data_IF_682093678187
#
_entry.id   IF_682093678187
#
_cell.length_a   1.000
_cell.length_b   1.000
_cell.length_c   1.000
_cell.angle_alpha   90.00
_cell.angle_beta   90.00
_cell.angle_gamma   90.00
#
_symmetry.space_group_name_H-M   'P 1'
#
loop_
_entity.id
_entity.type
_entity.pdbx_description
1 polymer ?
#
# COMPACT_ATOMS: atom_id res chain seq x y z
N UNK A 1 -25.92 -17.53 0.80
CA UNK A 1 -26.08 -15.84 1.22
C UNK A 1 -25.75 -15.89 0.13
N UNK A 2 -25.96 -14.14 -0.33
CA UNK A 2 -25.29 -13.18 -1.06
C UNK A 2 -24.48 -12.54 0.12
N UNK A 3 -23.21 -12.84 0.31
CA UNK A 3 -22.30 -11.87 0.81
C UNK A 3 -22.05 -10.45 1.19
N UNK A 4 -22.33 -9.72 2.32
CA UNK A 4 -22.06 -8.37 2.20
C UNK A 4 -21.07 -7.76 2.03
N UNK A 5 -20.59 -6.43 1.62
CA UNK A 5 -19.05 -5.92 1.99
C UNK A 5 -18.20 -6.60 3.16
N UNK A 6 -18.94 -6.70 4.32
CA UNK A 6 -18.18 -6.58 5.22
C UNK A 6 -17.87 -8.35 6.03
N UNK A 7 -19.19 -8.94 5.29
CA UNK A 7 -18.83 -10.85 5.49
C UNK A 7 -17.44 -10.77 4.77
N UNK A 8 -17.41 -10.35 3.56
CA UNK A 8 -16.39 -10.11 2.69
C UNK A 8 -14.61 -9.51 3.56
N UNK A 9 -14.92 -8.44 3.97
CA UNK A 9 -13.84 -7.91 4.56
C UNK A 9 -13.46 -8.82 5.62
N UNK A 10 -14.17 -9.36 6.52
CA UNK A 10 -14.09 -10.03 7.77
C UNK A 10 -13.11 -11.10 7.54
N UNK A 11 -13.68 -12.22 6.47
CA UNK A 11 -13.19 -13.25 5.85
C UNK A 11 -11.79 -13.06 4.91
N UNK A 12 -11.35 -11.92 4.52
CA UNK A 12 -10.05 -11.47 3.61
C UNK A 12 -9.09 -11.32 4.66
N UNK A 13 -9.36 -10.48 6.13
CA UNK A 13 -8.56 -9.38 6.92
C UNK A 13 -7.88 -10.35 7.68
N UNK A 14 -8.23 -12.04 7.83
CA UNK A 14 -7.71 -13.18 8.39
C UNK A 14 -6.82 -13.89 7.90
N UNK A 15 -6.72 -14.14 6.63
CA UNK A 15 -5.62 -14.73 6.12
C UNK A 15 -4.69 -14.18 5.82
N UNK A 16 -3.18 -14.13 5.89
CA UNK A 16 -2.18 -14.14 6.02
C UNK A 16 -1.60 -13.38 4.85
N UNK A 17 -1.07 -12.14 4.35
CA UNK A 17 -0.85 -11.11 3.43
C UNK A 17 0.28 -10.66 2.73
N UNK A 18 0.69 -10.07 4.00
CA UNK A 18 2.14 -9.46 4.31
C UNK A 18 3.23 -9.99 3.03
N UNK A 19 3.61 -8.62 2.53
CA UNK A 19 4.96 -9.15 1.44
C UNK A 19 5.80 -8.84 2.85
N UNK A 20 7.32 -9.12 1.97
CA UNK A 20 8.35 -9.25 2.54
C UNK A 20 9.55 -8.41 1.40
N UNK A 21 9.76 -7.12 2.11
CA UNK A 21 10.81 -6.02 1.05
C UNK A 21 12.23 -7.35 1.13
N UNK A 22 12.90 -8.65 1.62
CA UNK A 22 13.88 -8.80 1.38
C UNK A 22 13.64 -9.80 0.34
N UNK A 23 12.77 -10.05 -0.24
CA UNK A 23 12.36 -11.49 -0.94
C UNK A 23 12.70 -10.73 -2.45
N UNK A 24 13.43 -11.57 -3.64
CA UNK A 24 13.57 -10.90 -4.82
C UNK A 24 12.15 -11.48 -5.49
N UNK A 25 12.10 -12.62 -4.96
CA UNK A 25 10.62 -13.24 -5.44
C UNK A 25 9.43 -11.98 -5.56
N UNK A 26 8.77 -12.35 -6.54
CA UNK A 26 7.50 -12.21 -6.89
C UNK A 26 6.09 -13.20 -6.82
N UNK A 27 5.07 -13.23 -6.21
CA UNK A 27 4.93 -12.66 -5.00
C UNK A 27 6.09 -12.78 -3.56
N UNK A 28 6.41 -11.89 -3.29
CA UNK A 28 7.30 -11.57 -2.11
C UNK A 28 7.40 -12.92 -0.98
N UNK A 29 6.09 -12.44 -0.79
CA UNK A 29 5.38 -14.17 -0.21
C UNK A 29 4.63 -14.93 -0.73
N UNK A 30 4.19 -16.60 -0.77
CA UNK A 30 3.71 -17.31 -1.75
C UNK A 30 2.21 -17.46 -0.73
N UNK A 31 2.32 -16.66 1.05
CA UNK A 31 0.84 -16.75 1.39
C UNK A 31 0.45 -15.88 1.01
N UNK A 32 0.64 -14.97 -0.29
CA UNK A 32 -0.29 -13.51 -1.23
C UNK A 32 -1.46 -14.54 -1.80
N UNK A 33 -0.91 -15.46 -2.12
CA UNK A 33 -1.62 -16.58 -2.92
C UNK A 33 -2.90 -17.49 -2.76
N UNK A 34 -2.90 -16.94 -1.00
CA UNK A 34 -3.67 -17.98 -0.55
C UNK A 34 -5.33 -17.04 -0.48
N UNK A 35 -5.23 -15.82 -0.22
CA UNK A 35 -6.23 -14.83 -0.18
C UNK A 35 -6.44 -14.99 -2.17
N UNK A 36 -5.06 -14.90 -2.78
CA UNK A 36 -6.04 -15.01 -4.15
C UNK A 36 -6.58 -16.01 -4.66
N UNK A 37 -6.09 -17.32 -4.54
CA UNK A 37 -7.08 -18.67 -4.59
C UNK A 37 -8.37 -18.80 -4.22
N UNK A 38 -8.63 -17.73 -3.20
CA UNK A 38 -10.11 -17.83 -2.44
C UNK A 38 -10.64 -16.84 -3.01
N UNK A 39 -10.36 -15.70 -3.81
CA UNK A 39 -10.81 -14.53 -4.57
C UNK A 39 -10.96 -15.14 -5.98
N UNK A 40 -10.27 -15.80 -6.48
CA UNK A 40 -10.66 -16.34 -8.02
C UNK A 40 -11.61 -18.03 -8.04
N UNK A 41 -11.85 -18.22 -6.97
CA UNK A 41 -13.02 -19.05 -6.67
C UNK A 41 -14.34 -18.78 -6.44
N UNK A 42 -14.35 -17.63 -6.03
CA UNK A 42 -15.37 -16.36 -5.74
C UNK A 42 -16.00 -15.89 -6.72
N UNK A 43 -15.18 -15.07 -7.55
CA UNK A 43 -15.54 -14.96 -8.91
C UNK A 43 -16.27 -15.72 -9.70
N UNK A 44 -15.41 -16.95 -10.43
CA UNK A 44 -15.53 -18.07 -10.86
C UNK A 44 -16.94 -18.27 -9.99
N UNK A 45 -17.23 -18.53 -9.04
CA UNK A 45 -18.41 -18.96 -8.33
C UNK A 45 -19.30 -17.54 -9.08
N UNK A 46 -19.04 -16.38 -8.80
CA UNK A 46 -20.01 -15.56 -9.38
C UNK A 46 -20.69 -15.13 -11.11
N UNK A 47 -19.70 -16.20 -11.91
CA UNK A 47 -19.89 -16.70 -12.92
C UNK A 47 -18.95 -15.69 -14.06
N UNK A 48 -17.91 -15.35 -12.99
CA UNK A 48 -16.89 -14.76 -14.43
C UNK A 48 -15.98 -16.22 -14.47
N UNK A 49 -16.00 -16.57 -15.54
CA UNK A 49 -15.50 -18.00 -16.65
C UNK A 49 -13.90 -17.35 -16.45
N UNK A 50 -13.41 -16.26 -16.69
CA UNK A 50 -12.55 -15.82 -16.94
C UNK A 50 -11.03 -15.94 -16.24
N UNK A 51 -11.97 -15.74 -14.52
CA UNK A 51 -11.14 -15.68 -13.20
C UNK A 51 -10.13 -16.55 -13.60
N UNK A 52 -9.01 -15.93 -13.10
CA UNK A 52 -7.76 -16.64 -12.75
C UNK A 52 -6.66 -16.06 -11.66
N UNK A 53 -5.91 -16.70 -11.57
CA UNK A 53 -4.48 -16.37 -10.66
C UNK A 53 -3.08 -16.65 -11.54
N UNK A 54 -2.35 -15.41 -12.32
CA UNK A 54 -0.93 -15.88 -13.28
C UNK A 54 -0.09 -16.28 -12.28
N UNK A 55 1.07 -16.56 -12.63
CA UNK A 55 2.75 -17.01 -12.07
C UNK A 55 2.52 -16.50 -11.09
N UNK A 56 2.68 -14.62 -11.15
CA UNK A 56 2.63 -13.65 -10.14
C UNK A 56 1.87 -13.75 -9.04
N UNK A 57 1.09 -13.93 -9.16
CA UNK A 57 -0.26 -14.24 -7.74
C UNK A 57 -1.11 -13.26 -8.42
N UNK A 58 -1.13 -12.08 -9.46
CA UNK A 58 -2.18 -11.63 -9.87
C UNK A 58 -3.46 -12.20 -10.35
N UNK A 59 -4.61 -11.70 -10.11
CA UNK A 59 -5.66 -12.17 -10.65
C UNK A 59 -6.07 -10.83 -11.43
N UNK A 60 -6.79 -11.68 -12.68
CA UNK A 60 -7.98 -11.12 -13.87
C UNK A 60 -8.63 -11.75 -13.94
N UNK A 61 -9.61 -10.84 -14.09
CA UNK A 61 -11.45 -11.85 -14.38
C UNK A 61 -12.16 -10.38 -14.89
N UNK A 62 -13.19 -10.47 -15.72
CA UNK A 62 -13.85 -9.61 -16.99
C UNK A 62 -15.36 -9.73 -16.23
N UNK A 63 -16.09 -8.62 -16.00
CA UNK A 63 -17.57 -8.22 -15.35
C UNK A 63 -17.90 -8.22 -17.51
N UNK A 64 -18.77 -8.78 -17.92
CA UNK A 64 -18.68 -8.53 -19.90
C UNK A 64 -20.22 -7.47 -19.23
N UNK A 65 -20.00 -6.53 -20.26
CA UNK A 65 -20.54 -5.31 -20.42
C UNK A 65 -22.71 -6.15 -21.05
N UNK A 66 -23.07 -5.36 -20.19
CA UNK A 66 -24.61 -5.42 -20.92
C UNK A 66 -25.38 -4.14 -21.13
N UNK A 67 -24.51 -3.83 -22.36
CA UNK A 67 -25.09 -2.18 -22.86
C UNK A 67 -24.76 -2.82 -24.31
N UNK A 68 -25.32 -2.52 -25.60
CA UNK A 68 -24.71 -1.99 -26.99
C UNK A 68 -24.01 -0.55 -26.96
N UNK A 69 -24.42 -0.04 -26.40
CA UNK A 69 -23.67 1.26 -26.54
C UNK A 69 -21.90 1.24 -26.38
N UNK A 70 -21.39 1.85 -26.92
CA UNK A 70 -19.29 1.78 -27.20
C UNK A 70 -19.18 2.88 -26.16
N UNK A 71 -18.93 1.42 -24.61
CA UNK A 71 -18.40 2.40 -23.97
C UNK A 71 -17.16 1.87 -23.82
N UNK A 72 -16.44 2.65 -23.14
CA UNK A 72 -14.19 2.62 -23.19
C UNK A 72 -14.77 1.05 -21.48
N UNK A 73 -13.83 0.09 -21.63
CA UNK A 73 -13.26 -1.28 -21.05
C UNK A 73 -12.46 -0.10 -19.55
N UNK A 74 -13.22 -0.58 -18.63
CA UNK A 74 -12.50 0.35 -17.51
C UNK A 74 -11.85 -0.84 -16.46
N UNK A 75 -11.08 -0.50 -15.58
CA UNK A 75 -10.45 -1.25 -14.64
C UNK A 75 -10.84 -0.98 -13.02
N UNK A 76 -11.16 -1.78 -12.11
CA UNK A 76 -11.11 -1.91 -10.68
C UNK A 76 -10.17 -2.90 -10.24
N UNK A 77 -8.63 -2.03 -9.60
CA UNK A 77 -7.71 -2.53 -8.73
C UNK A 77 -7.65 -2.29 -7.67
N UNK A 78 -7.23 -3.46 -6.51
CA UNK A 78 -6.60 -3.31 -5.24
C UNK A 78 -5.83 -4.43 -5.41
N UNK A 79 -4.57 -4.36 -4.09
CA UNK A 79 -3.62 -4.95 -3.67
C UNK A 79 -4.00 -5.80 -2.44
N UNK A 80 -3.59 -7.22 -2.85
CA UNK A 80 -3.76 -8.21 -1.76
C UNK A 80 -2.80 -8.46 -0.37
N UNK A 81 -1.64 -7.84 -0.78
CA UNK A 81 -0.34 -7.81 0.52
C UNK A 81 -0.99 -6.87 1.27
N UNK A 82 -0.40 -6.58 2.44
CA UNK A 82 -0.30 -5.69 3.59
C UNK A 82 1.23 -5.46 3.82
N UNK A 83 1.22 -4.20 4.69
CA UNK A 83 2.28 -3.44 4.76
C UNK A 83 3.65 -4.30 5.92
N UNK A 84 4.73 -4.32 5.40
CA UNK A 84 5.32 -5.37 6.35
C UNK A 84 6.11 -4.72 7.63
N UNK A 85 5.42 -3.17 7.91
CA UNK A 85 6.10 -2.68 9.42
C UNK A 85 5.31 -3.21 10.63
N UNK A 86 3.87 -3.90 10.41
CA UNK A 86 3.49 -4.42 11.75
C UNK A 86 2.82 -5.86 10.97
N UNK A 87 2.45 -6.72 11.92
CA UNK A 87 2.70 -8.38 11.51
C UNK A 87 0.52 -8.29 10.91
N UNK A 88 0.33 -8.92 10.10
CA UNK A 88 -1.01 -9.24 9.60
C UNK A 88 -0.98 -10.45 9.88
N UNK A 89 -0.18 -11.63 10.89
CA UNK A 89 -0.72 -12.84 11.09
C UNK A 89 -1.28 -12.99 11.90
N UNK A 90 -2.70 -13.37 12.04
CA UNK A 90 -3.47 -13.93 12.67
C UNK A 90 -4.43 -12.89 13.24
N UNK A 91 -4.72 -12.10 12.45
CA UNK A 91 -5.71 -10.92 12.51
C UNK A 91 -6.81 -11.23 13.22
N UNK A 92 -7.55 -10.50 14.22
CA UNK A 92 -8.55 -10.53 15.14
C UNK A 92 -9.49 -9.38 14.81
N UNK A 93 -10.63 -9.14 13.65
CA UNK A 93 -11.03 -8.21 13.62
C UNK A 93 -12.48 -8.05 14.88
N UNK A 94 -12.38 -6.85 15.14
CA UNK A 94 -13.53 -6.46 16.35
C UNK A 94 -14.39 -5.51 15.73
N UNK A 95 -16.13 -5.85 15.72
CA UNK A 95 -16.85 -4.86 14.79
C UNK A 95 -17.77 -3.78 16.34
N UNK A 96 -17.30 -3.02 16.30
CA UNK A 96 -17.79 -1.61 16.89
C UNK A 96 -19.22 -0.94 16.26
N UNK A 97 -20.29 -1.97 16.31
CA UNK A 97 -21.61 -1.41 15.96
C UNK A 97 -21.81 -0.17 16.27
N UNK A 98 -22.59 0.50 15.50
CA UNK A 98 -23.07 1.79 15.58
C UNK A 98 -22.93 2.94 16.70
N UNK A 99 -21.35 2.60 16.45
CA UNK A 99 -20.24 3.58 17.22
C UNK A 99 -20.80 4.88 17.54
N UNK A 100 -20.45 4.98 18.88
CA UNK A 100 -21.50 6.42 19.25
C UNK A 100 -20.57 7.54 19.85
N UNK A 101 -20.00 7.63 19.64
CA UNK A 101 -18.47 8.36 20.03
C UNK A 101 -17.36 7.84 21.28
N UNK A 102 -16.13 8.25 21.37
CA UNK A 102 -15.62 8.07 22.79
C UNK A 102 -14.17 6.82 21.88
N UNK A 103 -13.44 7.05 23.20
CA UNK A 103 -12.74 5.76 22.80
C UNK A 103 -12.85 4.61 22.68
N UNK A 104 -12.28 4.12 21.82
CA UNK A 104 -12.35 2.36 21.19
C UNK A 104 -11.15 1.59 22.34
N UNK A 105 -11.46 0.86 22.88
CA UNK A 105 -10.47 -0.53 23.42
C UNK A 105 -10.36 -1.36 22.78
N UNK A 106 -9.11 -1.71 22.69
CA UNK A 106 -8.94 -3.16 22.13
C UNK A 106 -8.25 -4.60 22.78
N UNK A 107 -8.82 -5.43 22.61
CA UNK A 107 -9.44 -6.77 23.47
C UNK A 107 -8.22 -7.55 23.82
N UNK A 108 -7.52 -7.65 22.91
CA UNK A 108 -5.84 -8.66 22.72
C UNK A 108 -4.75 -7.73 23.17
N UNK A 109 -4.86 -6.20 23.32
CA UNK A 109 -3.74 -5.71 23.56
C UNK A 109 -4.24 -4.51 24.50
N UNK A 110 -5.31 -4.40 26.07
CA UNK A 110 -5.74 -3.62 26.60
C UNK A 110 -5.17 -2.33 26.99
N UNK A 111 -3.39 -2.12 26.81
CA UNK A 111 -2.55 -0.86 27.01
C UNK A 111 -2.67 -0.20 25.50
N UNK A 112 -3.37 -0.79 24.21
CA UNK A 112 -3.66 0.01 23.04
C UNK A 112 -5.62 0.40 23.18
N UNK A 113 -5.82 1.72 23.07
CA UNK A 113 -6.76 2.63 22.77
C UNK A 113 -6.98 3.19 21.59
N UNK A 114 -7.90 3.52 20.90
CA UNK A 114 -7.83 4.17 19.81
C UNK A 114 -8.71 5.71 19.97
N UNK A 115 -7.87 6.34 20.81
CA UNK A 115 -8.09 7.29 21.44
C UNK A 115 -8.73 8.69 20.61
N UNK A 116 -9.91 9.14 20.94
CA UNK A 116 -10.43 10.40 19.93
C UNK A 116 -9.44 11.65 19.52
N UNK A 117 -8.45 11.59 20.73
CA UNK A 117 -7.55 13.03 20.86
C UNK A 117 -6.75 12.67 19.87
N UNK A 118 -6.16 11.71 19.72
CA UNK A 118 -4.88 11.17 18.59
C UNK A 118 -5.97 10.64 17.06
N UNK A 119 -7.11 10.62 16.79
CA UNK A 119 -7.29 9.90 15.76
C UNK A 119 -9.40 11.02 16.07
N UNK A 120 -9.25 12.57 15.59
CA UNK A 120 -10.16 13.46 15.78
C UNK A 120 -10.74 12.78 14.33
N UNK A 121 -10.96 12.08 13.39
CA UNK A 121 -11.54 11.44 12.67
C UNK A 121 -12.98 10.66 12.31
N UNK A 122 -12.49 9.68 13.72
CA UNK A 122 -13.43 9.12 14.45
C UNK A 122 -15.05 9.80 14.71
N UNK A 123 -14.95 11.46 14.80
CA UNK A 123 -16.30 12.01 15.17
C UNK A 123 -17.06 11.67 13.79
N UNK A 124 -16.12 11.81 12.42
CA UNK A 124 -17.23 11.64 11.51
C UNK A 124 -17.74 10.58 11.47
N UNK A 125 -17.77 9.13 12.49
CA UNK A 125 -17.76 7.68 11.98
C UNK A 125 -19.10 7.51 13.56
N UNK A 126 -19.45 8.40 13.74
CA UNK A 126 -20.86 8.17 14.71
C UNK A 126 -21.68 7.75 14.37
N UNK A 127 -22.24 6.87 14.22
CA UNK A 127 -23.77 5.59 14.14
C UNK A 127 -23.22 5.20 12.64
N UNK A 128 -22.10 4.93 12.78
CA UNK A 128 -20.99 3.59 11.60
C UNK A 128 -21.31 2.62 12.37
N UNK A 129 -20.89 1.63 12.21
CA UNK A 129 -20.25 0.43 12.20
C UNK A 129 -18.35 0.29 11.85
N UNK A 130 -17.42 0.17 12.85
CA UNK A 130 -16.00 0.46 12.89
C UNK A 130 -15.32 -1.01 12.67
N UNK A 131 -14.95 -1.67 12.07
CA UNK A 131 -14.21 -2.66 12.31
C UNK A 131 -12.44 -1.77 12.92
N UNK A 132 -12.45 -2.68 13.73
CA UNK A 132 -10.78 -2.53 14.60
C UNK A 132 -9.91 -4.04 14.38
N UNK A 133 -8.71 -3.96 14.91
CA UNK A 133 -8.17 -5.23 15.02
C UNK A 133 -8.22 -5.43 16.71
N UNK A 134 -7.27 -6.07 17.25
CA UNK A 134 -7.43 -6.54 18.79
C UNK A 134 -6.07 -6.04 19.27
N UNK A 135 -5.64 -5.23 18.94
CA UNK A 135 -4.51 -4.27 19.34
C UNK A 135 -2.90 -5.00 18.84
N UNK A 136 -3.18 -6.12 18.79
CA UNK A 136 -1.76 -7.15 18.55
C UNK A 136 -1.18 -7.54 17.00
N UNK A 137 -2.30 -7.20 15.80
CA UNK A 137 -2.11 -6.96 14.53
C UNK A 137 -2.30 -5.43 14.17
N UNK A 138 -2.07 -5.17 12.53
CA UNK A 138 -2.63 -4.69 11.69
C UNK A 138 -4.18 -4.66 11.24
N UNK A 139 -4.74 -3.82 10.20
CA UNK A 139 -6.22 -4.43 10.34
C UNK A 139 -6.03 -5.10 9.05
N UNK A 140 -5.07 -4.52 8.28
CA UNK A 140 -5.41 -5.38 6.89
C UNK A 140 -6.70 -4.24 5.56
N UNK A 141 -6.96 -3.36 6.21
CA UNK A 141 -7.92 -2.42 5.69
C UNK A 141 -7.31 -2.19 4.35
N UNK A 142 -6.70 -1.37 3.84
CA UNK A 142 -5.30 -1.59 3.34
C UNK A 142 -4.93 -2.84 2.74
N UNK A 143 -5.09 -3.54 1.64
CA UNK A 143 -6.32 -2.91 0.57
C UNK A 143 -7.11 -4.09 0.28
N UNK A 144 -7.53 -4.82 1.25
CA UNK A 144 -8.82 -5.80 2.02
C UNK A 144 -10.11 -5.44 1.50
N UNK A 145 -10.16 -4.01 2.22
CA UNK A 145 -11.12 -3.13 2.01
C UNK A 145 -11.72 -2.70 0.42
N UNK A 146 -10.97 -2.67 0.00
CA UNK A 146 -10.72 -2.23 -1.79
C UNK A 146 -11.05 -3.65 -2.24
N UNK A 147 -10.48 -5.08 -2.04
CA UNK A 147 -10.86 -6.16 -2.52
C UNK A 147 -12.63 -6.37 -2.49
N UNK A 148 -12.88 -6.29 -0.70
CA UNK A 148 -14.47 -6.70 -0.62
C UNK A 148 -15.23 -5.72 -1.12
N UNK A 149 -15.15 -4.37 -1.78
CA UNK A 149 -16.08 -3.60 -2.49
C UNK A 149 -16.27 -3.95 -3.96
N UNK A 150 -14.84 -4.04 -4.36
CA UNK A 150 -14.61 -4.64 -5.87
C UNK A 150 -15.62 -6.16 -6.32
N UNK A 151 -15.44 -7.20 -4.93
CA UNK A 151 -16.04 -8.30 -5.40
C UNK A 151 -17.46 -7.61 -5.00
N UNK A 152 -18.02 -6.85 -4.14
CA UNK A 152 -19.63 -6.99 -3.45
C UNK A 152 -19.76 -5.98 -4.67
N UNK A 153 -19.60 -5.11 -5.27
CA UNK A 153 -19.98 -4.46 -6.61
C UNK A 153 -19.59 -5.34 -8.29
N UNK A 154 -19.05 -6.26 -8.24
CA UNK A 154 -19.19 -7.31 -9.19
C UNK A 154 -20.40 -8.36 -8.80
N UNK A 155 -20.39 -8.88 -7.65
CA UNK A 155 -21.75 -9.37 -7.34
C UNK A 155 -22.75 -8.66 -7.29
N UNK A 156 -23.01 -7.20 -7.12
CA UNK A 156 -24.07 -6.47 -7.48
C UNK A 156 -24.45 -6.18 -8.55
N UNK A 157 -23.36 -5.81 -9.80
CA UNK A 157 -23.65 -5.49 -11.10
C UNK A 157 -23.99 -7.26 -12.24
N UNK A 158 -23.82 -7.79 -11.69
CA UNK A 158 -23.94 -9.38 -12.17
C UNK A 158 -25.78 -9.49 -11.53
N UNK A 159 -25.90 -9.17 -10.17
CA UNK A 159 -27.17 -9.97 -9.73
C UNK A 159 -28.16 -8.72 -10.54
N UNK A 160 -28.40 -7.20 -10.82
CA UNK A 160 -28.53 -6.50 -11.11
C UNK A 160 -28.63 -5.71 -12.85
N UNK A 161 -29.22 -6.50 -13.86
CA UNK A 161 -29.16 -6.47 -14.75
C UNK A 161 -29.66 -5.01 -15.85
N UNK A 162 -30.46 -4.69 -14.95
CA UNK A 162 -30.77 -2.77 -15.19
C UNK A 162 -29.52 -1.67 -14.92
N UNK A 163 -28.78 -2.38 -14.06
CA UNK A 163 -27.55 -1.66 -14.54
C UNK A 163 -26.77 -1.38 -15.54
N UNK A 164 -27.03 -0.71 -16.43
CA UNK A 164 -26.09 -0.74 -17.51
C UNK A 164 -24.82 -0.25 -17.79
N UNK A 165 -24.02 -1.17 -18.00
CA UNK A 165 -22.43 -1.03 -17.73
C UNK A 165 -21.52 -1.41 -19.01
N UNK A 166 -20.19 -1.15 -19.35
CA UNK A 166 -19.57 -1.43 -20.42
C UNK A 166 -19.04 -2.82 -19.86
N UNK A 167 -17.78 -3.27 -20.00
CA UNK A 167 -17.18 -4.40 -20.05
C UNK A 167 -16.09 -3.79 -18.81
N UNK A 168 -16.21 -4.21 -17.60
CA UNK A 168 -15.77 -4.11 -16.48
C UNK A 168 -14.32 -5.10 -16.54
N UNK A 169 -12.90 -4.61 -15.91
CA UNK A 169 -11.44 -5.28 -15.40
C UNK A 169 -11.65 -5.45 -14.40
N UNK A 170 -11.00 -6.31 -13.19
CA UNK A 170 -11.16 -6.78 -12.34
C UNK A 170 -9.39 -7.01 -12.01
N UNK A 171 -8.81 -6.29 -11.53
CA UNK A 171 -7.23 -6.95 -11.52
C UNK A 171 -6.94 -6.71 -9.80
N UNK A 172 -6.51 -7.79 -9.24
CA UNK A 172 -5.98 -7.88 -7.89
C UNK A 172 -4.64 -7.82 -7.88
N UNK A 173 -3.49 -7.07 -7.32
CA UNK A 173 -2.26 -6.97 -7.18
C UNK A 173 -1.53 -7.68 -6.29
N UNK A 174 -0.22 -8.32 -6.08
CA UNK A 174 0.77 -8.74 -5.43
C UNK A 174 1.76 -7.25 -5.11
N UNK A 175 2.75 -7.72 -4.29
CA UNK A 175 3.77 -6.86 -3.37
C UNK A 175 3.15 -5.06 -4.07
N UNK A 176 2.03 -4.44 -3.55
CA UNK A 176 2.15 -3.13 -3.58
C UNK A 176 3.18 -1.94 -2.73
N UNK A 177 2.62 -2.79 -1.46
CA UNK A 177 3.03 -2.42 0.21
C UNK A 177 5.02 -2.10 -0.12
N UNK A 178 5.72 -3.12 -1.05
CA UNK A 178 6.91 -3.11 -1.78
C UNK A 178 7.38 -2.19 -2.71
N UNK A 179 6.57 -1.96 -3.22
CA UNK A 179 6.66 -0.56 -3.94
C UNK A 179 6.73 -1.76 -5.79
N UNK A 180 6.11 -2.74 -5.54
CA UNK A 180 6.10 -3.86 -7.19
C UNK A 180 5.18 -4.55 -7.59
N UNK A 181 3.73 -3.54 -6.55
CA UNK A 181 1.93 -3.86 -7.71
C UNK A 181 1.89 -4.15 -8.95
N UNK A 182 2.81 -3.33 -9.93
CA UNK A 182 2.43 -2.92 -11.50
C UNK A 182 3.85 -3.94 -11.81
N UNK A 183 4.59 -4.08 -11.32
CA UNK A 183 6.04 -4.41 -12.33
C UNK A 183 5.54 -5.84 -12.79
N UNK A 184 4.75 -6.68 -12.42
CA UNK A 184 4.05 -7.99 -13.49
C UNK A 184 2.89 -8.19 -13.78
N UNK A 185 2.11 -6.91 -14.03
CA UNK A 185 0.88 -6.76 -14.10
C UNK A 185 0.64 -7.04 -15.85
N UNK A 186 0.02 -7.67 -16.39
CA UNK A 186 -0.01 -7.59 -18.22
C UNK A 186 -1.38 -6.87 -18.40
N UNK A 187 -0.87 -5.37 -18.76
CA UNK A 187 -1.47 -4.23 -19.04
C UNK A 187 -2.22 -4.95 -20.90
N UNK A 188 -1.73 -5.43 -21.37
CA UNK A 188 -2.00 -6.11 -22.67
C UNK A 188 -3.20 -6.36 -22.66
N UNK A 189 -3.32 -7.42 -21.76
CA UNK A 189 -4.43 -8.73 -21.07
C UNK A 189 -5.81 -7.71 -20.32
N UNK A 190 -5.36 -6.64 -19.99
CA UNK A 190 -6.36 -6.12 -19.22
C UNK A 190 -7.27 -5.54 -20.44
N UNK A 191 -6.31 -4.36 -21.10
CA UNK A 191 -7.00 -4.23 -22.70
C UNK A 191 -7.80 -3.50 -21.74
N UNK A 192 -7.98 -2.38 -20.33
CA UNK A 192 -8.45 -1.55 -19.96
C UNK A 192 -8.04 -0.23 -20.78
N UNK A 193 -8.79 0.50 -20.68
CA UNK A 193 -8.80 2.45 -20.94
C UNK A 193 -7.81 3.50 -20.09
N UNK A 194 -8.42 2.83 -19.16
CA UNK A 194 -7.98 3.19 -17.61
C UNK A 194 -8.87 2.62 -16.53
N UNK A 195 -8.10 2.57 -15.48
CA UNK A 195 -8.23 2.26 -13.97
C UNK A 195 -8.58 2.58 -12.75
N UNK A 196 -9.18 2.30 -11.76
CA UNK A 196 -9.19 3.03 -10.59
C UNK A 196 -9.10 1.96 -9.85
N UNK A 197 -7.44 2.62 -9.02
CA UNK A 197 -7.16 1.88 -7.66
C UNK A 197 -8.67 1.96 -6.30
N UNK A 198 -9.05 0.93 -5.81
CA UNK A 198 -9.80 1.23 -4.63
C UNK A 198 -8.96 1.36 -3.43
N UNK A 199 -8.19 2.00 -3.45
CA UNK A 199 -6.72 1.91 -2.36
C UNK A 199 -6.57 3.39 -1.55
N UNK A 200 -8.07 4.20 -1.66
CA UNK A 200 -8.24 5.27 -0.84
C UNK A 200 -8.40 4.97 1.01
N UNK A 201 -8.14 6.50 1.34
CA UNK A 201 -8.38 5.97 2.54
C UNK A 201 -9.94 6.62 3.44
N UNK A 202 -10.38 7.74 2.90
CA UNK A 202 -11.57 8.68 3.24
C UNK A 202 -12.48 8.81 2.01
N UNK A 203 -14.26 8.44 2.79
CA UNK A 203 -15.16 8.29 1.73
C UNK A 203 -15.33 9.85 1.04
N UNK A 204 -14.99 9.55 -0.34
CA UNK A 204 -14.95 11.03 -1.15
C UNK A 204 -13.83 11.54 -1.52
N UNK A 205 -12.76 10.80 -1.47
CA UNK A 205 -11.25 11.02 -1.89
C UNK A 205 -11.51 10.91 -3.38
N UNK A 206 -10.45 11.17 -4.02
CA UNK A 206 -10.08 11.06 -5.65
C UNK A 206 -9.03 11.73 -5.48
N UNK A 207 -7.60 10.92 -5.55
CA UNK A 207 -6.61 11.04 -6.12
C UNK A 207 -5.71 10.76 -7.39
N UNK A 208 -5.74 11.72 -7.89
CA UNK A 208 -5.12 11.98 -9.35
C UNK A 208 -3.68 12.36 -9.71
N UNK A 209 -3.25 12.57 -8.73
CA UNK A 209 -1.36 13.20 -8.95
C UNK A 209 -0.28 12.17 -8.00
N UNK A 210 0.18 12.27 -7.91
CA UNK A 210 1.11 11.32 -7.35
C UNK A 210 2.76 12.11 -7.23
N UNK A 211 3.51 11.51 -6.54
CA UNK A 211 5.11 12.07 -6.40
C UNK A 211 5.69 11.45 -7.37
N UNK A 212 6.75 11.97 -8.44
CA UNK A 212 8.20 11.67 -8.98
C UNK A 212 8.73 11.31 -7.71
N UNK A 213 9.50 9.77 -7.76
CA UNK A 213 10.23 9.19 -6.47
C UNK A 213 11.60 8.58 -7.22
N UNK A 214 12.58 9.39 -6.84
CA UNK A 214 13.97 8.67 -7.12
C UNK A 214 14.84 8.46 -5.48
N UNK A 215 15.51 7.25 -5.54
CA UNK A 215 16.27 6.71 -4.47
C UNK A 215 17.77 6.83 -4.62
N UNK A 216 18.44 7.50 -3.76
CA UNK A 216 20.14 8.34 -3.77
C UNK A 216 21.09 7.74 -2.67
N UNK A 217 21.49 6.73 -2.98
CA UNK A 217 22.84 6.30 -2.21
C UNK A 217 23.75 6.87 -2.25
N UNK A 218 24.66 7.14 -1.50
CA UNK A 218 25.94 7.41 -1.38
C UNK A 218 26.99 6.85 -0.81
N UNK A 219 27.67 6.27 -1.57
CA UNK A 219 28.97 5.45 -0.61
C UNK A 219 30.08 6.17 -0.63
N UNK A 220 30.63 6.34 0.63
CA UNK A 220 31.74 7.26 1.04
C UNK A 220 32.95 6.06 1.70
N UNK A 221 33.88 6.57 0.88
CA UNK A 221 35.22 6.07 0.86
C UNK A 221 36.21 6.93 1.70
N UNK A 222 36.66 6.63 3.14
CA UNK A 222 37.58 7.46 3.76
C UNK A 222 39.02 6.55 3.64
N UNK A 223 39.80 7.20 4.41
CA UNK A 223 41.07 6.72 5.16
C UNK A 223 41.41 6.21 5.97
N UNK A 224 41.04 5.48 6.53
CA UNK A 224 41.44 4.89 8.22
C UNK A 224 42.74 4.12 8.91
N UNK A 225 42.81 5.10 10.22
CA UNK A 225 43.86 4.58 10.65
C UNK A 225 43.97 4.51 11.71
N UNK A 226 45.30 4.07 12.53
CA UNK A 226 45.58 4.07 14.31
C UNK A 226 45.33 5.58 14.58
N UNK A 227 44.27 6.30 15.45
CA UNK A 227 44.08 7.58 15.80
C UNK A 227 45.09 8.23 16.17
N UNK A 228 46.01 7.41 16.77
CA UNK A 228 47.88 8.34 17.43
C UNK A 228 48.63 8.92 16.16
N UNK A 229 48.50 8.69 14.79
CA UNK A 229 49.21 8.19 14.21
C UNK A 229 48.09 9.77 12.83
N UNK A 230 47.09 10.30 12.76
CA UNK A 230 46.04 10.15 12.09
C UNK A 230 46.34 11.74 11.47
N UNK A 231 47.00 12.62 12.30
CA UNK A 231 47.31 13.95 12.04
C UNK A 231 47.61 14.27 10.26
N UNK A 232 47.08 14.92 9.51
CA UNK A 232 47.30 15.51 8.26
C UNK A 232 47.05 14.27 7.37
N UNK A 233 46.55 12.85 7.78
CA UNK A 233 46.44 11.43 7.10
C UNK A 233 44.96 11.56 6.72
N UNK A 234 44.24 11.28 8.01
CA UNK A 234 43.63 10.00 8.17
C UNK A 234 42.26 11.12 7.63
N UNK A 235 41.20 10.52 6.94
CA UNK A 235 39.73 10.85 6.28
C UNK A 235 39.23 10.08 6.88
N UNK A 236 38.18 10.45 7.67
CA UNK A 236 36.87 9.78 8.27
C UNK A 236 35.73 9.63 7.47
N UNK A 237 35.23 8.65 7.13
CA UNK A 237 34.12 8.77 6.75
C UNK A 237 32.56 8.74 6.97
N UNK A 238 32.51 8.46 8.29
CA UNK A 238 31.66 9.16 9.38
C UNK A 238 31.50 10.55 9.34
N UNK A 239 32.90 11.41 9.74
CA UNK A 239 32.67 13.16 9.37
C UNK A 239 32.37 13.29 8.34
N UNK A 240 32.83 12.64 7.21
CA UNK A 240 32.34 13.21 5.88
C UNK A 240 30.96 13.02 5.67
N UNK A 241 30.38 12.01 6.08
CA UNK A 241 28.64 11.23 6.08
C UNK A 241 28.08 12.48 6.76
N UNK A 242 28.73 12.73 8.18
CA UNK A 242 27.60 13.84 9.02
C UNK A 242 27.71 15.18 8.28
N UNK A 243 28.66 15.55 7.60
CA UNK A 243 29.28 16.77 6.93
C UNK A 243 27.94 16.88 5.67
N UNK A 244 27.64 15.97 4.72
CA UNK A 244 26.83 15.66 4.03
C UNK A 244 25.12 15.94 4.39
N UNK A 245 25.20 14.96 5.28
CA UNK A 245 23.70 14.95 5.93
C UNK A 245 23.33 16.50 6.50
N UNK A 246 24.52 16.89 7.23
CA UNK A 246 24.17 18.56 8.05
C UNK A 246 23.73 19.60 7.09
N UNK A 247 24.53 19.49 5.86
CA UNK A 247 24.36 20.40 4.57
C UNK A 247 22.81 20.15 3.95
N UNK A 248 22.32 19.31 4.10
CA UNK A 248 20.92 18.78 3.20
C UNK A 248 19.57 19.94 3.71
N UNK A 249 19.24 20.91 3.15
CA UNK A 249 18.09 21.92 3.30
C UNK A 249 16.86 21.60 4.48
N UNK A 250 16.82 22.18 5.10
CA UNK A 250 16.06 22.08 6.33
C UNK A 250 14.48 22.35 6.06
N UNK A 251 14.63 23.25 5.21
CA UNK A 251 12.79 23.78 4.56
C UNK A 251 12.63 22.73 3.31
N UNK A 252 13.17 21.73 3.20
CA UNK A 252 12.43 21.26 1.75
C UNK A 252 12.88 19.58 2.55
N UNK A 253 11.81 19.14 3.64
CA UNK A 253 12.26 17.90 4.47
C UNK A 253 10.75 17.50 4.56
N UNK A 254 10.22 16.13 4.75
CA UNK A 254 9.11 15.56 4.84
C UNK A 254 8.52 16.68 6.33
N UNK A 255 9.09 16.62 7.25
CA UNK A 255 8.40 17.58 8.62
C UNK A 255 8.57 19.19 8.43
N UNK A 256 8.78 19.39 7.18
CA UNK A 256 8.58 20.90 6.99
C UNK A 256 8.00 21.28 5.62
N UNK A 257 7.47 20.33 4.96
CA UNK A 257 6.61 20.13 3.46
C UNK A 257 5.20 19.73 3.80
N UNK A 258 3.77 20.34 2.85
CA UNK A 258 2.75 19.62 2.66
C UNK A 258 2.62 19.89 1.54
N UNK A 259 1.21 19.04 0.81
CA UNK A 259 0.57 19.38 -0.09
C UNK A 259 1.51 19.16 -1.11
N UNK A 260 1.66 20.19 -1.91
CA UNK A 260 2.77 19.70 -3.13
C UNK A 260 3.84 20.06 -3.15
N UNK A 261 4.34 20.09 -2.09
CA UNK A 261 5.69 20.36 -1.71
C UNK A 261 6.45 18.95 -2.10
N UNK A 262 7.70 19.04 -2.72
CA UNK A 262 8.46 18.51 -2.62
C UNK A 262 9.68 18.15 -1.54
N UNK A 263 10.47 17.14 -1.40
CA UNK A 263 11.31 17.06 0.00
C UNK A 263 12.72 16.35 -0.77
N UNK A 264 13.85 16.58 0.34
CA UNK A 264 14.70 15.29 0.15
C UNK A 264 14.91 14.79 1.77
N UNK A 265 14.97 13.42 1.63
CA UNK A 265 15.05 12.97 3.13
C UNK A 265 15.97 12.07 3.12
N UNK A 266 17.04 12.05 3.84
CA UNK A 266 17.99 10.62 4.64
C UNK A 266 16.87 9.55 5.14
N UNK A 267 17.32 8.92 4.75
CA UNK A 267 16.36 7.23 5.05
C UNK A 267 17.44 7.04 5.88
N UNK A 268 18.44 6.20 5.29
CA UNK A 268 19.39 5.73 6.34
C UNK A 268 20.77 6.27 6.39
N UNK A 269 21.63 5.66 7.54
CA UNK A 269 22.70 6.57 7.45
C UNK A 269 23.77 5.14 8.47
N UNK A 270 24.90 4.37 7.50
CA UNK A 270 25.50 3.26 8.28
C UNK A 270 27.42 3.65 8.42
N UNK A 271 28.16 3.89 9.00
CA UNK A 271 29.54 3.72 8.92
C UNK A 271 30.53 3.67 9.73
N UNK A 272 32.32 3.10 9.11
CA UNK A 272 32.93 3.27 10.18
C UNK A 272 34.26 4.06 10.19
N UNK A 273 35.30 4.38 10.31
CA UNK A 273 36.74 5.32 9.85
C UNK A 273 36.98 5.05 8.13
N UNK A 274 36.81 4.17 7.54
CA UNK A 274 37.05 3.21 6.52
C UNK A 274 35.91 4.11 5.33
N UNK A 275 34.66 3.50 5.63
CA UNK A 275 33.91 3.92 5.24
C UNK A 275 32.22 3.69 5.34
N UNK A 276 31.37 4.92 5.08
CA UNK A 276 30.32 4.95 5.41
C UNK A 276 29.20 5.03 4.28
N UNK A 277 27.76 5.02 4.17
CA UNK A 277 26.81 4.73 3.13
C UNK A 277 25.89 5.64 3.94
N UNK A 278 25.62 6.69 3.18
CA UNK A 278 23.79 7.65 3.15
C UNK A 278 22.82 7.25 2.44
N UNK A 279 21.27 6.44 2.58
CA UNK A 279 20.72 6.23 1.89
C UNK A 279 19.37 7.66 2.08
N UNK A 280 19.11 8.16 0.54
CA UNK A 280 18.18 9.35 0.57
C UNK A 280 16.88 9.12 -0.28
N UNK A 281 15.40 9.25 0.01
CA UNK A 281 14.86 9.72 -1.14
C UNK A 281 14.38 11.39 -1.87
N UNK A 282 13.87 11.20 -2.93
CA UNK A 282 13.65 12.51 -3.36
C UNK A 282 12.35 12.51 -3.75
N UNK A 283 11.09 13.25 -3.58
CA UNK A 283 10.32 13.64 -3.84
C UNK A 283 9.72 14.80 -4.60
N UNK A 284 9.28 14.67 -5.33
CA UNK A 284 8.60 16.14 -6.24
C UNK A 284 6.94 15.50 -7.35
N UNK A 285 6.21 16.65 -7.30
CA UNK A 285 4.98 16.28 -8.08
C UNK A 285 5.41 16.07 -9.78
N UNK A 286 6.42 17.32 -10.27
CA UNK A 286 7.15 16.86 -11.83
C UNK A 286 8.54 16.35 -11.64
N UNK A 287 8.83 15.98 -12.95
CA UNK A 287 9.71 15.12 -13.16
C UNK A 287 11.13 16.34 -13.21
N UNK A 288 11.13 17.69 -13.98
CA UNK A 288 11.93 18.51 -13.69
C UNK A 288 11.73 18.80 -12.32
N UNK A 289 10.83 19.13 -11.54
CA UNK A 289 11.87 19.30 -10.36
C UNK A 289 11.99 18.38 -9.10
N UNK A 290 12.47 17.18 -9.56
CA UNK A 290 12.65 16.09 -9.07
C UNK A 290 14.44 16.33 -9.45
N UNK A 291 14.52 16.05 -10.44
CA UNK A 291 16.35 16.21 -11.22
C UNK A 291 16.44 17.74 -10.74
N UNK A 292 15.69 19.04 -10.42
CA UNK A 292 16.63 19.84 -9.79
C UNK A 292 17.10 19.71 -8.31
N UNK A 293 16.43 18.49 -7.67
CA UNK A 293 17.08 18.17 -6.25
C UNK A 293 18.04 17.17 -6.12
N UNK A 294 18.28 16.65 -7.61
CA UNK A 294 19.18 15.15 -7.15
C UNK A 294 20.69 16.39 -7.60
#
# INVERSE_FOLDING_TARGET
>A
MTDTVLDRFLRYVVIDTQSDPKSSAQPSTEKQKDLGRILVQELLALGLSDAHLDEHGNIYATIPANTDKPVPVICFCSHMDTAPDFTGTNVKPQIVSNYRGGDIRLTGDTNQVIRVESHPQLKNQIGHDIVTTDGTTLLGADDKAGIAEIMTAAATLLANPDIRHGTIKILFTTDEEIGRGADKVDLDKLGARFAYTLDGSTVGEIENETFSADGVEIDITGVAMHPGYAKGKMENAIKIASDIVARLPRDITPEATEGKQGFIHPTNVSGTMESAHIGLIIRDFTDEALVEKE
#
